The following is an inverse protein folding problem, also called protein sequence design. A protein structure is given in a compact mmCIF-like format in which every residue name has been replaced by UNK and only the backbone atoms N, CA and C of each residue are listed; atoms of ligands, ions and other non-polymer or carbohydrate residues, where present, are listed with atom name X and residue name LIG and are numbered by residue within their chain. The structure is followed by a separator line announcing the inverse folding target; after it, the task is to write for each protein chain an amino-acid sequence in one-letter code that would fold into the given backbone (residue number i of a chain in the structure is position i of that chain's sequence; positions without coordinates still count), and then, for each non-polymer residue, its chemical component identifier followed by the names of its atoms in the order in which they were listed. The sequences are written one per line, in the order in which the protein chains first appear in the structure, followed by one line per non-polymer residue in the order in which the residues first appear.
data_IF_087458451204
#
_entry.id   IF_087458451204
#
_cell.length_a   1.000
_cell.length_b   1.000
_cell.length_c   1.000
_cell.angle_alpha   90.00
_cell.angle_beta   90.00
_cell.angle_gamma   90.00
#
_symmetry.space_group_name_H-M   'P 1'
#
loop_
_entity.id
_entity.type
_entity.pdbx_description
1 polymer ?
#
# COMPACT_ATOMS: atom_id res chain seq x y z
N UNK A 1 16.86 15.24 -5.16
CA UNK A 1 16.99 14.53 -6.32
C UNK A 1 16.48 14.74 -7.26
N UNK A 2 16.84 14.58 -8.70
CA UNK A 2 15.98 14.62 -9.68
C UNK A 2 14.94 13.28 -10.18
N UNK A 3 13.63 13.64 -11.00
CA UNK A 3 13.18 11.94 -10.63
C UNK A 3 13.69 11.32 -11.62
N UNK A 4 15.25 10.97 -12.31
CA UNK A 4 15.83 9.67 -12.93
C UNK A 4 16.45 9.21 -11.63
N UNK A 5 17.09 9.97 -11.07
CA UNK A 5 17.26 9.59 -9.82
C UNK A 5 16.92 8.87 -8.93
N UNK A 6 15.77 9.53 -8.08
CA UNK A 6 14.78 8.69 -7.31
C UNK A 6 14.55 7.18 -8.15
N UNK A 7 14.01 6.94 -9.38
CA UNK A 7 13.55 5.79 -10.03
C UNK A 7 14.86 4.37 -9.76
N UNK A 8 15.83 5.71 -9.75
CA UNK A 8 17.60 4.30 -9.72
C UNK A 8 17.21 3.65 -8.71
N UNK A 9 16.94 4.76 -7.66
CA UNK A 9 16.90 4.40 -5.74
C UNK A 9 16.24 3.50 -5.68
N UNK A 10 14.39 3.42 -6.34
CA UNK A 10 13.57 3.16 -5.81
C UNK A 10 13.71 1.41 -6.82
N UNK A 11 14.67 1.00 -8.01
CA UNK A 11 15.04 -0.24 -8.41
C UNK A 11 15.74 -0.44 -7.54
N UNK A 12 16.86 0.01 -7.37
CA UNK A 12 17.91 -0.51 -6.42
C UNK A 12 17.62 -0.97 -4.88
N UNK A 13 16.83 -0.55 -4.20
CA UNK A 13 15.71 -0.43 -3.14
C UNK A 13 14.62 -2.25 -2.98
N UNK A 14 13.97 -1.96 -4.41
CA UNK A 14 13.42 -3.22 -4.74
C UNK A 14 14.14 -4.25 -5.16
N UNK A 15 14.81 -3.96 -5.72
CA UNK A 15 16.18 -5.45 -6.10
C UNK A 15 16.71 -5.76 -5.00
N UNK A 16 16.93 -5.14 -3.84
CA UNK A 16 17.90 -5.53 -2.85
C UNK A 16 16.51 -6.10 -1.72
N UNK A 17 15.38 -5.36 -1.71
CA UNK A 17 14.62 -6.85 -1.16
C UNK A 17 14.12 -7.94 -1.74
N UNK A 18 14.39 -7.96 -3.01
CA UNK A 18 13.97 -8.85 -3.44
C UNK A 18 15.51 -10.14 -3.27
N UNK A 19 16.43 -9.93 -3.37
CA UNK A 19 17.76 -10.32 -3.38
C UNK A 19 18.00 -11.25 -1.94
N UNK A 20 17.65 -10.22 -1.02
CA UNK A 20 17.83 -10.22 0.42
C UNK A 20 16.60 -11.32 0.99
N UNK A 21 15.36 -11.01 0.82
CA UNK A 21 14.28 -11.46 1.42
C UNK A 21 13.41 -12.74 0.61
N UNK A 22 13.50 -12.72 -1.16
CA UNK A 22 12.93 -13.17 -1.73
C UNK A 22 11.19 -13.03 -1.96
N UNK A 23 10.10 -13.75 -1.79
CA UNK A 23 8.93 -13.51 -2.16
C UNK A 23 8.82 -12.55 -0.30
N UNK A 24 8.47 -11.49 -0.35
CA UNK A 24 7.99 -10.59 0.65
C UNK A 24 6.60 -11.22 0.84
N UNK A 25 5.87 -11.79 0.48
CA UNK A 25 4.06 -11.65 1.06
C UNK A 25 4.18 -12.05 2.25
N UNK A 26 4.91 -13.59 2.95
CA UNK A 26 4.57 -14.11 4.01
C UNK A 26 5.14 -12.68 5.11
N UNK A 27 6.51 -12.02 4.65
CA UNK A 27 6.50 -10.95 5.62
C UNK A 27 5.55 -9.87 5.86
N UNK A 28 5.29 -9.37 4.72
CA UNK A 28 4.37 -8.19 4.94
C UNK A 28 3.02 -9.00 5.54
N UNK A 29 2.39 -9.57 5.19
CA UNK A 29 1.39 -10.27 5.80
C UNK A 29 1.34 -10.72 7.37
N UNK A 30 2.14 -11.67 7.59
CA UNK A 30 2.30 -11.39 9.12
C UNK A 30 2.58 -9.76 9.91
N UNK A 31 3.40 -8.83 9.12
CA UNK A 31 3.73 -7.82 9.76
C UNK A 31 2.06 -6.73 9.72
N UNK A 32 1.46 -7.52 8.70
CA UNK A 32 -0.14 -6.75 8.32
C UNK A 32 -1.14 -6.92 9.25
N UNK A 33 -0.96 -8.59 9.63
CA UNK A 33 -1.74 -9.02 10.67
C UNK A 33 -1.59 -9.03 11.98
N UNK A 34 -0.23 -8.41 12.01
CA UNK A 34 -0.05 -8.07 13.27
C UNK A 34 -0.75 -6.81 14.30
N UNK A 35 -0.83 -5.80 13.01
CA UNK A 35 -1.36 -4.71 13.20
C UNK A 35 -2.66 -4.24 12.60
N UNK A 36 -3.50 -5.31 12.01
CA UNK A 36 -4.72 -5.61 11.96
C UNK A 36 -4.94 -7.44 11.84
N UNK A 37 -5.30 -7.85 12.99
CA UNK A 37 -5.58 -9.09 13.01
C UNK A 37 -7.21 -9.59 12.44
N UNK A 38 -8.26 -8.37 12.57
CA UNK A 38 -9.33 -8.87 11.95
C UNK A 38 -9.49 -8.57 10.27
N UNK A 39 -8.18 -8.34 10.03
CA UNK A 39 -8.30 -8.22 8.20
C UNK A 39 -8.02 -9.96 8.14
N UNK A 40 -7.81 -10.35 8.92
CA UNK A 40 -7.17 -11.98 8.47
C UNK A 40 -8.53 -12.76 8.36
N UNK A 41 -10.03 -12.45 8.77
CA UNK A 41 -11.23 -13.09 8.51
C UNK A 41 -11.63 -12.64 7.20
N UNK A 42 -11.21 -11.26 6.79
CA UNK A 42 -11.74 -10.79 5.38
C UNK A 42 -10.76 -11.65 4.23
N UNK A 43 -9.54 -11.64 4.40
CA UNK A 43 -8.86 -12.53 3.76
C UNK A 43 -9.80 -13.96 2.93
N UNK A 44 -9.78 -14.47 4.43
CA UNK A 44 -10.31 -16.14 4.75
C UNK A 44 -12.06 -15.58 3.46
N UNK A 45 -12.35 -14.66 3.48
CA UNK A 45 -14.14 -14.84 3.32
C UNK A 45 -14.01 -14.85 1.46
N UNK A 46 -12.92 -13.22 1.11
CA UNK A 46 -12.95 -12.91 -0.05
C UNK A 46 -11.99 -14.00 -0.90
N UNK A 47 -11.46 -14.96 -0.83
CA UNK A 47 -10.36 -15.46 -1.23
C UNK A 47 -10.86 -17.09 -1.32
N UNK A 48 -12.25 -17.21 -0.72
CA UNK A 48 -13.03 -18.39 -1.53
C UNK A 48 -11.72 -19.61 -1.15
N UNK A 49 -11.59 -19.69 -0.65
CA UNK A 49 -10.48 -21.19 -0.25
C UNK A 49 -9.15 -21.09 -0.80
N UNK A 50 -8.88 -19.84 -1.28
CA UNK A 50 -7.68 -19.37 -2.06
C UNK A 50 -6.77 -18.17 -1.10
N UNK A 51 -7.16 -18.20 0.17
CA UNK A 51 -6.72 -16.90 1.08
C UNK A 51 -5.01 -16.88 0.41
N UNK A 52 -4.11 -17.49 0.56
CA UNK A 52 -2.65 -17.34 0.05
C UNK A 52 -2.77 -16.84 -0.79
N UNK A 53 -3.33 -17.16 -2.26
CA UNK A 53 -3.29 -16.53 -3.02
C UNK A 53 -4.10 -15.19 -3.56
N UNK A 54 -5.10 -14.81 -2.72
CA UNK A 54 -5.40 -13.43 -2.20
C UNK A 54 -4.17 -12.52 -2.21
N UNK A 55 -3.64 -12.89 -0.75
CA UNK A 55 -2.58 -12.50 -0.28
C UNK A 55 -1.44 -11.64 -1.08
N UNK A 56 -1.24 -12.77 -2.30
CA UNK A 56 -0.28 -13.08 -3.20
C UNK A 56 -0.64 -11.60 -4.24
N UNK A 57 -1.76 -11.50 -4.43
CA UNK A 57 -2.30 -10.97 -5.43
C UNK A 57 -2.37 -9.14 -4.84
N UNK A 58 -2.62 -9.34 -3.43
CA UNK A 58 -3.06 -7.82 -2.83
C UNK A 58 -1.79 -7.19 -2.83
N UNK A 59 -0.40 -7.76 -2.30
CA UNK A 59 0.94 -7.18 -2.09
C UNK A 59 1.90 -7.06 -3.31
N UNK A 60 1.10 -7.87 -4.28
CA UNK A 60 1.24 -7.20 -5.94
C UNK A 60 0.87 -5.71 -6.19
N UNK A 61 -0.38 -5.62 -6.12
CA UNK A 61 -1.25 -4.97 -5.84
C UNK A 61 -0.33 -3.39 -5.50
N UNK A 62 -0.13 -3.64 -4.13
CA UNK A 62 1.35 -2.72 -3.24
C UNK A 62 2.31 -2.49 -4.03
N UNK A 63 3.11 -3.46 -4.57
CA UNK A 63 4.37 -2.94 -5.13
C UNK A 63 3.92 -2.68 -6.32
N UNK A 64 2.74 -2.89 -7.55
CA UNK A 64 2.81 -1.57 -8.95
C UNK A 64 2.47 -0.43 -7.91
N UNK A 65 1.67 -0.13 -6.83
CA UNK A 65 1.33 1.30 -6.27
C UNK A 65 2.74 1.56 -6.42
N UNK A 66 3.60 0.75 -5.49
CA UNK A 66 5.20 1.46 -4.89
C UNK A 66 6.06 2.13 -6.51
N UNK A 67 6.12 1.13 -7.26
CA UNK A 67 6.60 1.24 -8.18
C UNK A 67 6.52 2.68 -9.23
N UNK A 68 5.10 2.42 -9.36
CA UNK A 68 4.42 4.02 -10.09
C UNK A 68 4.23 5.33 -10.00
N UNK A 69 4.40 5.36 -8.56
CA UNK A 69 3.71 6.26 -7.56
C UNK A 69 4.60 7.66 -8.11
N UNK A 70 6.18 7.52 -8.07
CA UNK A 70 6.80 8.78 -8.45
C UNK A 70 7.18 9.19 -9.90
N UNK A 71 6.90 7.66 -10.72
CA UNK A 71 6.88 8.09 -12.32
C UNK A 71 5.34 8.58 -12.93
N UNK A 72 4.14 7.86 -12.68
CA UNK A 72 3.08 8.27 -12.91
C UNK A 72 1.85 8.57 -11.62
N UNK A 73 1.80 9.38 -10.71
CA UNK A 73 1.51 9.46 -10.19
C UNK A 73 -0.24 9.99 -10.59
N UNK A 74 -0.31 10.65 -11.19
CA UNK A 74 -2.05 10.68 -11.39
C UNK A 74 -2.69 8.83 -11.61
N UNK A 75 -1.90 8.08 -12.49
CA UNK A 75 -2.35 7.13 -12.81
C UNK A 75 -2.83 6.22 -11.12
N UNK A 76 -1.73 5.98 -10.52
CA UNK A 76 -2.21 5.68 -9.59
C UNK A 76 -2.50 6.22 -8.24
N UNK A 77 -2.82 7.36 -8.62
CA UNK A 77 -3.95 8.42 -8.00
C UNK A 77 -5.48 7.51 -8.09
N UNK A 78 -5.90 7.72 -9.59
CA UNK A 78 -6.71 7.66 -10.19
C UNK A 78 -6.92 5.90 -9.54
N UNK A 79 -5.96 5.01 -9.92
CA UNK A 79 -6.39 3.62 -9.62
C UNK A 79 -6.56 3.70 -8.07
N UNK A 80 -6.51 4.24 -6.68
CA UNK A 80 -6.61 4.51 -5.52
C UNK A 80 -8.23 4.70 -5.53
N UNK A 81 -8.35 5.86 -6.33
CA UNK A 81 -9.45 6.66 -5.81
C UNK A 81 -10.68 5.87 -6.21
N UNK A 82 -10.28 4.90 -7.11
CA UNK A 82 -11.45 4.02 -7.47
C UNK A 82 -11.62 2.46 -6.82
N UNK A 83 -10.25 1.93 -6.53
CA UNK A 83 -9.80 0.80 -5.43
C UNK A 83 -10.58 1.21 -3.95
N UNK A 84 -10.28 2.34 -3.44
CA UNK A 84 -10.40 1.94 -2.29
C UNK A 84 -12.10 2.29 -1.86
N UNK A 85 -13.17 3.47 -2.61
CA UNK A 85 -14.45 3.06 -2.02
C UNK A 85 -14.69 1.56 -2.49
N UNK A 86 -14.42 1.18 -3.42
CA UNK A 86 -15.30 0.23 -3.77
C UNK A 86 -15.24 -0.73 -2.79
N UNK A 87 -13.56 -1.24 -2.60
CA UNK A 87 -13.04 -2.19 -0.96
C UNK A 87 -13.68 -1.65 0.32
N UNK A 88 -14.01 -0.50 0.89
CA UNK A 88 -14.94 -0.04 1.60
C UNK A 88 -16.25 -0.27 1.70
N UNK A 89 -17.07 -0.11 0.48
CA UNK A 89 -18.45 0.14 0.61
C UNK A 89 -19.06 -1.32 -0.64
N UNK A 90 -18.25 -2.06 -1.12
CA UNK A 90 -18.80 -3.36 -1.81
C UNK A 90 -17.76 -4.87 -0.83
N UNK A 91 -16.56 -4.35 -0.57
CA UNK A 91 -16.09 -5.76 0.03
C UNK A 91 -15.80 -5.48 1.36
N UNK A 92 -16.76 -4.61 2.10
CA UNK A 92 -16.45 -4.14 3.66
C UNK A 92 -15.26 -4.25 4.35
N UNK A 93 -14.18 -3.93 3.12
CA UNK A 93 -12.51 -3.42 3.85
C UNK A 93 -12.59 -2.67 4.00
N UNK A 94 -12.02 -2.11 5.59
CA UNK A 94 -11.73 -0.71 6.39
C UNK A 94 -11.09 0.22 5.79
N UNK A 95 -10.86 1.23 5.44
CA UNK A 95 -9.94 2.03 5.03
C UNK A 95 -8.64 2.09 5.48
N UNK A 96 -8.53 1.53 6.79
CA UNK A 96 -7.67 1.38 7.55
C UNK A 96 -6.73 0.16 7.21
N UNK A 97 -7.60 -0.82 6.81
CA UNK A 97 -7.55 -1.89 6.86
C UNK A 97 -6.44 -2.08 5.16
N UNK A 98 -6.82 -1.12 4.17
CA UNK A 98 -6.60 -1.07 2.81
C UNK A 98 -5.26 -0.93 2.99
N UNK A 99 -5.10 0.86 3.59
CA UNK A 99 -4.27 1.36 3.93
C UNK A 99 -2.77 0.68 4.91
N UNK A 100 -3.30 0.48 5.62
CA UNK A 100 -2.43 -0.93 6.24
C UNK A 100 -1.82 -1.64 5.88
N UNK A 101 -2.41 -2.17 4.84
CA UNK A 101 -1.38 -3.14 3.90
C UNK A 101 -0.30 -2.63 3.17
N UNK A 102 -0.54 -1.20 2.12
CA UNK A 102 0.05 -0.57 1.53
C UNK A 102 1.54 -0.28 2.31
N UNK A 103 1.06 0.45 3.95
CA UNK A 103 1.91 0.65 4.71
C UNK A 103 3.03 -0.33 5.11
N UNK A 104 2.61 -2.11 5.62
CA UNK A 104 3.30 -2.71 6.06
C UNK A 104 4.22 -3.16 4.68
N UNK A 105 3.77 -3.24 3.36
CA UNK A 105 4.46 -3.09 1.97
C UNK A 105 5.99 -2.43 2.26
N UNK A 106 5.48 -0.96 2.47
CA UNK A 106 6.49 0.55 2.41
C UNK A 106 7.85 -0.60 3.73
N UNK A 107 7.18 -0.71 4.66
CA UNK A 107 8.06 -1.05 6.30
C UNK A 107 8.94 -1.92 5.66
N UNK A 108 8.74 -2.75 4.86
CA UNK A 108 8.86 -4.42 4.84
C UNK A 108 10.10 -4.14 3.86
N UNK A 109 10.24 -3.18 2.90
CA UNK A 109 11.12 -2.90 1.87
C UNK A 109 11.72 -1.74 2.16
N UNK A 110 11.57 -0.75 3.06
CA UNK A 110 12.07 0.13 3.82
C UNK A 110 13.23 -0.23 4.42
N UNK A 111 12.93 -1.27 5.38
CA UNK A 111 13.46 -2.25 6.57
C UNK A 111 14.98 -2.72 5.85
N UNK A 112 14.85 -3.36 4.69
CA UNK A 112 15.97 -4.13 3.69
C UNK A 112 16.97 -2.97 3.38
N UNK A 113 16.88 -1.64 3.79
CA UNK A 113 17.65 -0.43 2.92
C UNK A 113 19.02 -0.22 4.61
N UNK A 114 20.09 -0.36 3.90
CA UNK A 114 21.26 0.01 5.11
C UNK A 114 21.05 1.09 5.81
N UNK A 115 21.32 1.21 6.97
CA UNK A 115 21.56 2.33 7.81
C UNK A 115 22.23 3.25 7.29
N UNK A 116 23.13 3.72 6.50
CA UNK A 116 23.55 4.60 6.05
C UNK A 116 22.90 5.23 4.50
N UNK A 117 22.90 4.31 3.65
CA UNK A 117 21.84 4.85 2.67
C UNK A 117 20.78 5.91 2.62
N UNK A 118 21.39 7.39 3.31
CA UNK A 118 20.26 8.43 3.55
C UNK A 118 19.42 8.05 2.26
N UNK A 119 20.02 8.44 1.08
CA UNK A 119 19.22 8.85 0.11
C UNK A 119 17.89 8.12 -0.37
N UNK A 120 18.73 6.39 -0.68
CA UNK A 120 17.30 6.04 -0.71
C UNK A 120 16.32 5.92 0.41
N UNK A 121 16.29 6.10 1.51
CA UNK A 121 15.76 6.20 2.75
C UNK A 121 14.72 7.45 2.27
N UNK A 122 15.20 8.94 1.79
CA UNK A 122 14.89 10.07 1.26
C UNK A 122 13.86 9.36 0.16
N UNK A 123 14.09 8.63 -0.83
CA UNK A 123 12.94 8.22 -1.72
C UNK A 123 11.80 7.38 -0.79
N UNK A 124 12.05 6.74 0.19
CA UNK A 124 10.71 5.93 0.70
C UNK A 124 10.19 6.50 2.10
N UNK A 125 10.75 7.40 2.14
CA UNK A 125 10.11 8.72 2.76
C UNK A 125 8.72 9.18 2.01
N UNK A 126 8.97 10.19 0.87
CA UNK A 126 8.94 10.73 -0.35
C UNK A 126 7.70 9.59 -0.96
N UNK A 127 7.74 8.13 -1.27
CA UNK A 127 6.89 7.52 -1.60
C UNK A 127 5.73 7.88 -0.40
N UNK A 128 5.73 7.64 0.94
CA UNK A 128 5.08 7.51 1.65
C UNK A 128 4.28 8.86 1.81
N UNK A 129 4.94 9.65 1.65
CA UNK A 129 4.24 11.26 1.77
C UNK A 129 3.05 11.31 0.51
N UNK A 130 3.65 10.78 -0.73
CA UNK A 130 2.57 10.64 -1.60
C UNK A 130 1.44 9.64 -1.72
N UNK A 131 1.64 8.32 -1.26
CA UNK A 131 0.37 8.09 -0.89
C UNK A 131 -0.39 8.81 -0.02
N UNK A 132 0.23 8.85 1.48
CA UNK A 132 -0.66 9.66 2.48
C UNK A 132 -1.93 10.92 1.43
N UNK A 133 -0.87 11.49 1.04
CA UNK A 133 -1.58 12.68 0.04
C UNK A 133 -2.81 11.76 -0.59
N UNK A 134 -3.02 10.98 -1.73
CA UNK A 134 -3.57 9.86 -2.18
C UNK A 134 -4.31 9.53 -1.11
N UNK A 135 -4.29 9.00 -0.16
CA UNK A 135 -4.94 8.28 0.80
C UNK A 135 -5.83 9.21 1.80
N UNK A 136 -4.91 10.84 1.86
CA UNK A 136 -6.27 11.64 2.13
C UNK A 136 -7.19 12.04 1.93
N UNK A 137 -6.77 12.38 0.03
CA UNK A 137 -8.11 12.55 -0.94
C UNK A 137 -8.93 11.28 -0.83
N UNK A 138 -8.88 9.87 -1.01
CA UNK A 138 -9.92 9.27 -0.88
C UNK A 138 -10.23 8.80 0.15
N UNK A 139 -10.39 9.59 1.79
CA UNK A 139 -10.93 9.19 3.01
C UNK A 139 -11.88 10.79 2.80
N UNK A 140 -11.76 11.96 1.89
CA UNK A 140 -12.63 12.69 1.77
C UNK A 140 -13.74 12.07 0.90
N UNK A 141 -13.15 11.58 0.01
CA UNK A 141 -14.26 10.71 -1.20
C UNK A 141 -15.36 9.80 -0.24
N UNK A 142 -14.80 9.38 0.80
CA UNK A 142 -15.26 8.26 1.69
C UNK A 142 -16.59 8.68 2.36
N UNK A 143 -15.57 9.84 3.26
CA UNK A 143 -16.65 10.45 3.84
C UNK A 143 -17.57 11.50 2.80
N UNK A 144 -17.65 12.31 2.21
CA UNK A 144 -18.86 12.58 1.30
C UNK A 144 -19.71 11.37 0.48
N UNK A 145 -19.21 10.38 0.56
CA UNK A 145 -20.15 9.25 -0.42
C UNK A 145 -20.76 8.69 0.68
N UNK A 146 -21.08 8.87 2.60
CA UNK A 146 -21.92 8.49 3.34
C UNK A 146 -23.17 9.32 3.30
N UNK A 147 -24.15 9.13 3.07
CA UNK A 147 -25.09 10.01 3.32
C UNK A 147 -25.71 10.27 4.58
N UNK A 148 -25.36 9.70 5.65
CA UNK A 148 -25.69 9.63 6.58
C UNK A 148 -24.66 10.48 7.99
N UNK A 149 -23.45 10.75 7.22
CA UNK A 149 -22.64 11.85 7.95
C UNK A 149 -23.03 13.62 7.18
N UNK A 150 -24.07 13.65 6.19
CA UNK A 150 -24.37 14.41 5.82
C UNK A 150 -25.09 15.64 6.19
N UNK A 151 -25.98 14.43 6.34
CA UNK A 151 -26.87 14.93 7.80
C UNK A 151 -27.13 15.62 8.88
N UNK A 152 -25.78 15.64 9.73
CA UNK A 152 -25.68 16.15 11.16
C UNK A 152 -24.76 17.18 11.38
N UNK A 153 -24.77 18.05 10.27
CA UNK A 153 -23.93 19.22 10.63
C UNK A 153 -24.77 20.31 10.58
#
# INVERSE_FOLDING_TARGET
MDRAQKLELLDRSLTRAADAIGDITPVVMARYYARHPDAAASFERHGMGRTSALEHEMVDNCLYCLMYCLERPTEIEILLENSVPHHQFTLQVSFDWYRGLVDATIDVIAESIPADAADERQVWDEIRSVLGGVFTGCRGLLAGANPIAAASA
#
